data_IF_256788996458
#
_entry.id   IF_256788996458
#
_cell.length_a   1.000
_cell.length_b   1.000
_cell.length_c   1.000
_cell.angle_alpha   90.00
_cell.angle_beta   90.00
_cell.angle_gamma   90.00
#
_symmetry.space_group_name_H-M   'P 1'
#
loop_
_entity.id
_entity.type
_entity.pdbx_description
1 polymer ?
#
# COMPACT_ATOMS: atom_id res chain seq x y z
N UNK A 1 -16.36 11.21 -11.25
CA UNK A 1 -15.81 9.78 -10.95
C UNK A 1 -15.14 10.36 -9.64
N UNK A 2 -14.45 11.46 -9.32
CA UNK A 2 -14.15 11.58 -7.71
C UNK A 2 -15.37 12.00 -7.07
N UNK A 3 -16.60 12.59 -7.07
CA UNK A 3 -17.46 12.62 -6.36
C UNK A 3 -17.95 10.96 -6.36
N UNK A 4 -17.86 9.71 -6.65
CA UNK A 4 -18.97 8.61 -6.53
C UNK A 4 -17.75 8.12 -5.67
N UNK A 5 -16.35 7.94 -5.11
CA UNK A 5 -15.48 7.75 -4.97
C UNK A 5 -15.12 8.37 -3.60
N UNK A 6 -15.51 9.81 -3.18
CA UNK A 6 -15.73 10.46 -1.92
C UNK A 6 -16.83 10.21 -1.39
N UNK A 7 -17.82 9.32 -1.56
CA UNK A 7 -19.02 9.34 -0.87
C UNK A 7 -18.99 7.72 -0.62
N UNK A 8 -18.46 6.81 -1.39
CA UNK A 8 -18.10 5.48 -0.93
C UNK A 8 -17.01 5.16 0.03
N UNK A 9 -15.95 5.72 -0.42
CA UNK A 9 -14.58 5.66 1.08
C UNK A 9 -14.83 6.15 2.35
N UNK A 10 -14.16 5.38 3.07
CA UNK A 10 -14.53 6.19 4.09
C UNK A 10 -13.45 7.04 4.61
N UNK A 11 -13.99 8.09 5.56
CA UNK A 11 -13.51 9.25 5.75
C UNK A 11 -12.24 9.12 6.51
N UNK A 12 -12.20 8.11 7.33
CA UNK A 12 -10.74 7.51 7.98
C UNK A 12 -10.56 5.89 7.79
N UNK A 13 -9.61 5.31 8.39
CA UNK A 13 -9.49 4.11 8.42
C UNK A 13 -8.48 4.27 10.08
N UNK A 14 -9.04 3.04 10.47
CA UNK A 14 -8.31 3.58 11.93
C UNK A 14 -7.45 1.68 12.26
N UNK A 15 -6.22 2.79 13.04
CA UNK A 15 -5.29 1.57 13.17
C UNK A 15 -4.45 2.24 14.59
N UNK A 16 -3.69 0.92 15.42
CA UNK A 16 -2.67 1.21 16.40
C UNK A 16 -1.73 1.90 15.45
N UNK A 17 -0.49 2.58 16.29
CA UNK A 17 0.80 2.50 16.28
C UNK A 17 1.42 3.15 17.10
N UNK A 18 2.92 3.14 16.48
CA UNK A 18 3.85 3.72 17.51
C UNK A 18 4.65 1.96 18.67
N UNK A 19 6.08 1.95 18.06
CA UNK A 19 6.61 0.87 18.91
C UNK A 19 6.37 1.14 20.43
N UNK A 20 6.29 -0.06 20.92
CA UNK A 20 5.97 0.13 22.52
C UNK A 20 5.30 1.26 23.42
N UNK A 21 3.81 1.29 22.66
CA UNK A 21 3.33 1.95 23.48
C UNK A 21 1.61 1.39 23.77
N UNK A 22 0.96 1.34 24.75
CA UNK A 22 -0.09 0.67 25.08
C UNK A 22 -1.46 0.87 23.93
N UNK A 23 -2.25 -0.15 23.99
CA UNK A 23 -3.15 0.25 22.84
C UNK A 23 -3.69 1.39 22.70
N UNK A 24 -3.46 1.91 21.59
CA UNK A 24 -3.42 3.71 20.75
C UNK A 24 -4.44 3.14 19.77
N UNK A 25 -5.54 3.48 19.70
CA UNK A 25 -5.96 3.68 17.94
C UNK A 25 -5.96 5.04 17.68
N UNK A 26 -5.59 5.15 16.50
CA UNK A 26 -5.34 6.14 16.03
C UNK A 26 -6.13 6.69 14.37
N UNK A 27 -7.50 7.33 13.99
CA UNK A 27 -7.77 7.95 13.12
C UNK A 27 -6.67 8.18 11.88
N UNK A 28 -6.49 7.84 10.38
CA UNK A 28 -5.81 8.02 9.45
C UNK A 28 -7.05 8.30 8.24
N UNK A 29 -6.72 9.32 7.74
CA UNK A 29 -7.05 9.93 6.30
C UNK A 29 -6.88 8.64 5.18
N UNK A 30 -7.25 8.24 3.96
CA UNK A 30 -7.18 7.77 2.97
C UNK A 30 -5.83 8.02 2.62
N UNK A 31 -4.84 9.12 2.86
CA UNK A 31 -4.05 9.59 2.13
C UNK A 31 -2.81 9.46 3.30
N UNK A 32 -3.33 9.63 4.31
CA UNK A 32 -1.73 9.11 6.10
C UNK A 32 -2.12 7.91 6.32
N UNK A 33 -2.57 7.11 5.69
CA UNK A 33 -2.74 5.80 5.72
C UNK A 33 -1.41 4.86 4.86
N UNK A 34 -0.89 5.56 3.93
CA UNK A 34 0.60 4.97 3.01
C UNK A 34 0.17 3.81 2.63
N UNK A 35 1.24 2.62 3.43
CA UNK A 35 1.64 1.63 3.15
C UNK A 35 0.42 0.92 3.92
N UNK A 36 -0.27 1.42 5.17
CA UNK A 36 -1.10 1.06 5.75
C UNK A 36 -0.28 0.01 6.68
N UNK A 37 -1.61 -0.21 8.12
CA UNK A 37 -1.26 -1.38 8.55
C UNK A 37 -1.66 -2.36 8.37
N UNK A 38 -0.93 -3.70 8.45
CA UNK A 38 -1.46 -5.07 8.57
C UNK A 38 -2.75 -5.31 9.06
N UNK A 39 -3.86 -6.22 8.39
CA UNK A 39 -4.93 -6.68 9.32
C UNK A 39 -3.69 -7.04 10.45
N UNK A 40 -4.71 -7.06 11.36
CA UNK A 40 -4.73 -7.91 12.47
C UNK A 40 -4.04 -9.50 12.46
N UNK A 41 -5.21 -10.00 11.09
CA UNK A 41 -5.39 -11.11 10.74
C UNK A 41 -4.10 -12.14 9.70
N UNK A 42 -3.35 -10.80 8.93
CA UNK A 42 -2.51 -10.74 7.94
C UNK A 42 -1.20 -10.85 8.61
N UNK A 43 -0.21 -12.35 8.61
CA UNK A 43 0.67 -12.06 8.79
C UNK A 43 1.68 -10.92 8.37
N UNK A 44 3.04 -10.36 8.89
CA UNK A 44 3.49 -9.78 8.47
C UNK A 44 4.18 -9.87 7.06
N UNK A 45 3.18 -9.04 6.07
CA UNK A 45 3.45 -8.79 4.80
C UNK A 45 4.44 -8.44 4.79
N UNK A 46 5.59 -8.53 4.43
CA UNK A 46 6.96 -8.10 3.63
C UNK A 46 6.99 -7.53 2.62
N UNK A 47 5.83 -7.90 1.80
CA UNK A 47 5.34 -7.49 0.81
C UNK A 47 5.07 -5.82 0.83
N UNK A 48 4.42 -5.80 1.76
CA UNK A 48 3.85 -4.29 2.17
C UNK A 48 4.74 -3.46 3.25
N UNK A 49 6.05 -3.52 3.27
CA UNK A 49 7.02 -2.98 3.87
C UNK A 49 8.22 -2.64 3.38
N UNK A 50 7.92 -0.91 3.80
CA UNK A 50 9.15 -0.22 3.13
C UNK A 50 10.29 -0.63 3.38
N UNK A 51 10.93 -1.29 3.73
CA UNK A 51 12.29 -2.19 3.76
C UNK A 51 11.84 -3.29 2.27
N UNK A 52 11.32 -4.02 2.47
CA UNK A 52 10.86 -5.29 1.34
C UNK A 52 10.51 -4.31 0.20
N UNK A 53 10.01 -3.14 -0.15
CA UNK A 53 9.65 -2.34 -0.55
C UNK A 53 10.79 -1.55 -1.23
N UNK A 54 11.86 -1.59 -1.13
CA UNK A 54 13.26 -0.63 -0.84
C UNK A 54 13.83 -2.06 -1.52
N UNK A 55 14.08 -2.87 -1.10
CA UNK A 55 14.98 -4.11 -1.58
C UNK A 55 14.88 -4.68 -2.82
N UNK A 56 13.43 -4.82 -2.97
CA UNK A 56 13.11 -5.25 -4.61
C UNK A 56 13.45 -3.80 -5.15
N UNK A 57 13.12 -2.66 -5.35
CA UNK A 57 13.44 -1.58 -6.10
C UNK A 57 14.97 -1.41 -6.02
N UNK A 58 15.70 -1.66 -5.20
CA UNK A 58 17.40 -1.93 -5.56
C UNK A 58 17.42 -2.98 -6.32
N UNK A 59 16.91 -4.24 -6.13
CA UNK A 59 17.65 -5.74 -6.86
C UNK A 59 17.29 -5.23 -8.63
N UNK A 60 15.56 -4.99 -8.33
CA UNK A 60 15.28 -4.51 -9.92
C UNK A 60 15.75 -3.36 -10.34
N UNK A 61 16.53 -2.48 -9.96
CA UNK A 61 17.26 -1.12 -10.29
C UNK A 61 18.22 -1.96 -11.60
N UNK A 62 19.09 -2.71 -11.29
CA UNK A 62 20.35 -2.95 -12.23
C UNK A 62 19.76 -3.57 -13.37
N UNK A 63 18.75 -4.78 -13.13
CA UNK A 63 18.27 -5.15 -14.21
C UNK A 63 17.60 -4.66 -15.15
N UNK A 64 16.52 -3.76 -14.55
CA UNK A 64 15.28 -2.86 -15.47
C UNK A 64 16.46 -1.21 -15.70
N UNK A 65 17.98 -1.57 -15.46
CA UNK A 65 18.54 -0.58 -16.46
C UNK A 65 19.40 -1.52 -17.41
N UNK A 66 19.45 -2.48 -17.47
CA UNK A 66 20.55 -3.70 -18.51
C UNK A 66 19.63 -4.33 -19.30
N UNK A 67 18.80 -5.01 -18.80
CA UNK A 67 17.67 -5.54 -20.11
C UNK A 67 17.12 -4.90 -21.00
N UNK A 68 16.99 -3.76 -21.34
CA UNK A 68 16.82 -3.08 -22.21
C UNK A 68 17.68 -2.72 -23.51
N UNK A 69 19.02 -2.71 -22.88
CA UNK A 69 20.31 -2.72 -23.69
C UNK A 69 20.60 -4.68 -24.66
N UNK A 70 19.76 -5.76 -23.64
CA UNK A 70 20.02 -6.50 -24.21
C UNK A 70 19.04 -6.89 -25.89
N UNK A 71 18.01 -6.10 -25.56
CA UNK A 71 16.71 -6.02 -26.85
C UNK A 71 17.44 -5.34 -28.00
N UNK A 72 18.39 -4.42 -28.31
CA UNK A 72 19.22 -4.16 -29.37
C UNK A 72 19.87 -5.21 -29.84
N UNK A 73 20.69 -5.78 -28.51
CA UNK A 73 21.94 -7.07 -28.94
C UNK A 73 21.62 -8.19 -29.47
N UNK A 74 20.31 -8.55 -28.78
CA UNK A 74 19.70 -9.15 -29.60
C UNK A 74 18.93 -9.52 -30.93
N UNK A 75 18.50 -8.07 -31.50
CA UNK A 75 18.20 -7.42 -32.42
C UNK A 75 19.41 -7.56 -34.05
N UNK A 76 20.65 -7.13 -33.29
CA UNK A 76 21.71 -7.24 -33.82
C UNK A 76 22.10 -8.58 -34.33
N UNK A 77 21.95 -9.73 -33.17
CA UNK A 77 22.39 -11.50 -33.51
C UNK A 77 22.05 -11.73 -34.12
N UNK A 78 20.30 -11.37 -34.38
CA UNK A 78 19.32 -12.28 -35.54
C UNK A 78 19.55 -11.10 -36.73
N UNK A 79 20.09 -10.01 -37.05
CA UNK A 79 20.50 -9.46 -38.14
C UNK A 79 21.64 -9.89 -38.73
N UNK A 80 23.04 -10.63 -37.70
CA UNK A 80 24.67 -10.88 -37.97
C UNK A 80 24.37 -12.75 -38.34
N UNK A 81 23.08 -13.01 -37.52
CA UNK A 81 22.72 -14.51 -38.33
C UNK A 81 22.18 -14.73 -39.24
N UNK A 82 21.85 -13.34 -39.84
CA UNK A 82 20.75 -14.09 -41.76
C UNK A 82 21.65 -14.91 -42.84
N UNK A 83 23.00 -14.96 -42.57
CA UNK A 83 23.53 -15.84 -43.41
C UNK A 83 22.96 -17.52 -43.11
N UNK A 84 23.02 -17.54 -41.98
CA UNK A 84 23.05 -19.14 -41.39
C UNK A 84 21.56 -19.59 -40.56
N UNK A 85 20.87 -19.84 -41.13
CA UNK A 85 19.92 -20.10 -40.19
C UNK A 85 19.26 -20.81 -39.37
N UNK A 86 20.30 -21.66 -38.81
CA UNK A 86 20.71 -22.68 -37.53
C UNK A 86 20.60 -21.16 -36.32
N UNK A 87 21.54 -20.19 -36.31
CA UNK A 87 21.88 -19.37 -35.05
C UNK A 87 20.52 -18.23 -35.23
N UNK A 88 19.87 -18.19 -36.08
CA UNK A 88 18.05 -16.92 -36.07
C UNK A 88 17.60 -17.11 -34.68
N UNK A 89 18.07 -18.74 -34.70
CA UNK A 89 16.87 -19.06 -33.27
C UNK A 89 17.40 -18.65 -31.92
N UNK A 90 18.97 -18.61 -31.76
CA UNK A 90 19.48 -17.89 -30.64
C UNK A 90 19.01 -16.40 -30.54
N UNK A 91 18.90 -15.57 -31.47
CA UNK A 91 18.98 -14.24 -31.69
C UNK A 91 17.18 -13.90 -31.23
N UNK A 92 16.51 -14.77 -31.85
CA UNK A 92 14.72 -14.46 -31.29
C UNK A 92 14.61 -14.95 -30.33
N UNK A 93 15.85 -16.11 -29.50
CA UNK A 93 15.64 -16.58 -27.82
C UNK A 93 15.83 -15.53 -27.42
N UNK A 94 16.87 -14.93 -27.27
CA UNK A 94 17.65 -14.02 -26.88
C UNK A 94 16.34 -12.64 -26.97
N UNK A 95 16.25 -11.98 -27.68
CA UNK A 95 15.91 -11.11 -27.96
C UNK A 95 14.50 -11.13 -26.58
N UNK A 96 13.49 -12.11 -26.90
CA UNK A 96 12.69 -12.48 -26.15
C UNK A 96 12.71 -12.42 -24.91
N UNK A 97 13.49 -12.91 -24.19
CA UNK A 97 14.10 -13.32 -23.10
C UNK A 97 14.22 -11.76 -22.35
N UNK A 98 15.15 -10.82 -23.33
CA UNK A 98 15.52 -9.51 -22.28
C UNK A 98 14.38 -8.64 -22.74
N UNK A 99 13.07 -9.11 -23.69
CA UNK A 99 12.14 -7.74 -23.89
C UNK A 99 11.20 -8.52 -22.37
N UNK A 100 11.05 -9.80 -22.08
CA UNK A 100 10.43 -10.23 -21.01
C UNK A 100 10.89 -9.97 -19.50
N UNK A 101 11.73 -9.78 -19.49
CA UNK A 101 12.96 -9.31 -18.01
C UNK A 101 13.20 -8.06 -18.22
N UNK A 102 13.00 -7.07 -19.49
CA UNK A 102 12.63 -5.94 -19.45
C UNK A 102 11.37 -5.15 -18.80
N UNK A 103 10.28 -5.79 -18.93
CA UNK A 103 8.82 -5.93 -18.79
C UNK A 103 8.69 -5.92 -17.29
N UNK A 104 9.28 -7.56 -17.10
CA UNK A 104 8.89 -7.48 -15.08
C UNK A 104 9.71 -6.78 -14.24
N UNK A 105 11.00 -6.53 -14.33
CA UNK A 105 12.05 -5.91 -14.23
C UNK A 105 11.78 -4.21 -13.76
N UNK A 106 11.68 -3.35 -15.29
CA UNK A 106 10.83 -2.46 -15.16
C UNK A 106 9.55 -2.27 -14.57
N UNK A 107 8.46 -3.52 -14.81
CA UNK A 107 7.33 -2.97 -14.18
C UNK A 107 7.32 -2.83 -13.22
N UNK A 108 8.19 -4.38 -12.09
CA UNK A 108 8.49 -3.99 -10.35
C UNK A 108 9.17 -3.47 -9.88
N UNK A 109 10.38 -2.75 -10.53
CA UNK A 109 10.79 -1.45 -10.39
C UNK A 109 9.56 0.29 -10.39
N UNK A 110 8.98 -0.20 -10.95
CA UNK A 110 8.32 1.10 -10.86
C UNK A 110 6.94 1.22 -10.37
N UNK A 111 6.49 0.00 -10.13
CA UNK A 111 5.53 -0.34 -8.51
C UNK A 111 6.14 -0.17 -7.70
N UNK A 112 7.20 -0.63 -6.78
CA UNK A 112 7.64 -0.32 -5.89
C UNK A 112 8.25 0.65 -5.43
N UNK A 113 8.47 1.56 -6.50
CA UNK A 113 9.03 3.10 -6.34
C UNK A 113 7.61 3.94 -6.45
N UNK A 114 6.62 3.48 -7.01
CA UNK A 114 5.55 4.26 -6.62
C UNK A 114 4.82 4.30 -5.46
N UNK A 115 5.24 2.78 -4.97
CA UNK A 115 4.53 2.51 -3.72
C UNK A 115 5.29 3.03 -2.20
N UNK A 116 6.50 3.26 -2.86
CA UNK A 116 7.61 4.19 -1.67
C UNK A 116 7.61 5.74 -1.63
N UNK A 117 6.78 6.03 -3.08
CA UNK A 117 6.49 7.73 -2.77
C UNK A 117 5.16 8.00 -1.95
N UNK A 118 3.99 7.06 -2.33
CA UNK A 118 2.90 7.16 -1.39
C UNK A 118 3.32 7.36 -0.02
N UNK A 119 3.67 5.74 0.50
CA UNK A 119 4.74 5.72 2.17
C UNK A 119 4.97 7.57 2.04
N UNK A 120 5.84 7.64 1.38
CA UNK A 120 6.98 9.02 1.68
C UNK A 120 6.01 10.00 1.63
N UNK A 121 4.89 10.59 1.11
CA UNK A 121 3.73 11.34 1.15
C UNK A 121 2.93 11.22 2.42
N UNK A 122 2.56 9.68 2.96
CA UNK A 122 1.95 9.83 3.59
C UNK A 122 2.64 10.04 5.19
N UNK A 123 3.52 9.73 5.04
CA UNK A 123 4.35 10.03 6.43
C UNK A 123 5.07 11.84 6.73
N UNK A 124 4.61 12.45 5.53
CA UNK A 124 4.90 13.81 5.75
C UNK A 124 3.88 14.30 5.80
N UNK A 125 2.54 13.93 5.93
CA UNK A 125 1.24 14.43 6.23
C UNK A 125 1.08 14.14 7.53
N UNK A 126 1.66 12.49 8.22
CA UNK A 126 2.11 12.25 9.63
C UNK A 126 2.23 13.06 10.62
N UNK A 127 3.52 13.27 10.12
CA UNK A 127 4.56 13.97 10.86
C UNK A 127 3.90 15.38 11.77
N UNK A 128 3.65 16.07 10.78
CA UNK A 128 3.16 17.32 11.79
C UNK A 128 1.95 17.13 12.83
N UNK A 129 1.29 16.27 12.45
CA UNK A 129 -0.29 15.37 13.68
C UNK A 129 0.19 14.31 14.78
N UNK A 130 1.78 14.45 14.42
CA UNK A 130 2.25 13.83 15.61
C UNK A 130 1.70 12.18 15.17
N UNK A 131 0.88 12.12 13.96
CA UNK A 131 0.51 10.44 14.17
C UNK A 131 1.73 9.79 13.94
N UNK A 132 1.91 8.08 14.77
CA UNK A 132 2.29 7.29 14.34
C UNK A 132 2.45 6.52 13.10
N UNK A 133 3.28 5.40 12.50
CA UNK A 133 2.62 4.53 11.66
C UNK A 133 1.67 3.85 11.95
N UNK A 134 0.58 3.51 10.96
CA UNK A 134 -0.43 2.48 11.46
C UNK A 134 0.80 0.74 10.99
N UNK A 135 0.52 0.04 12.40
CA UNK A 135 0.99 -1.32 12.11
C UNK A 135 -0.01 -2.36 12.10
N UNK A 136 -1.40 -2.25 12.57
CA UNK A 136 -2.47 -3.07 12.34
C UNK A 136 -3.79 -2.18 12.42
N UNK A 137 -4.51 -2.69 11.15
CA UNK A 137 -5.79 -2.14 10.72
C UNK A 137 -6.98 -2.73 12.41
N UNK A 138 -7.71 -1.91 12.10
CA UNK A 138 -8.61 -1.51 13.62
C UNK A 138 -10.15 -1.69 12.80
N UNK A 139 -11.29 -2.56 12.86
CA UNK A 139 -12.72 -2.34 12.34
C UNK A 139 -13.24 -1.40 13.32
N UNK A 140 -14.42 -0.51 11.92
CA UNK A 140 -14.93 0.54 12.89
C UNK A 140 -15.47 0.10 14.69
N UNK A 141 -15.83 -1.02 14.79
CA UNK A 141 -16.76 -1.41 15.91
C UNK A 141 -15.61 -1.37 16.96
N UNK A 142 -14.49 -1.93 16.97
CA UNK A 142 -13.08 -2.17 17.86
C UNK A 142 -12.51 -0.12 18.17
N UNK A 143 -12.55 0.43 16.99
CA UNK A 143 -12.48 1.51 16.80
C UNK A 143 -12.91 2.74 17.46
N UNK A 144 -14.61 2.27 17.35
CA UNK A 144 -15.33 3.42 18.00
C UNK A 144 -15.36 2.94 19.62
N UNK A 145 -15.37 1.70 20.41
CA UNK A 145 -15.46 1.27 21.32
C UNK A 145 -14.23 2.07 21.77
N UNK A 146 -12.58 2.50 21.70
CA UNK A 146 -12.11 2.81 22.05
C UNK A 146 -11.94 4.38 21.78
N UNK A 147 -12.47 4.72 21.40
CA UNK A 147 -12.78 6.01 21.42
C UNK A 147 -13.77 7.01 21.90
N UNK A 148 -15.19 5.92 22.18
CA UNK A 148 -15.87 6.39 23.28
C UNK A 148 -15.23 5.98 24.82
N UNK A 149 -14.01 5.17 24.80
CA UNK A 149 -13.50 4.98 26.07
C UNK A 149 -12.44 6.22 25.98
N UNK A 150 -12.42 6.65 25.45
CA UNK A 150 -11.20 8.12 25.21
C UNK A 150 -11.92 9.20 24.61
N UNK A 151 -12.87 10.12 24.77
CA UNK A 151 -13.58 10.99 24.46
C UNK A 151 -12.30 12.46 24.25
N UNK A 152 -12.72 13.05 23.07
CA UNK A 152 -12.18 14.39 22.86
C UNK A 152 -11.39 14.04 21.35
N UNK A 153 -10.73 12.98 20.57
CA UNK A 153 -9.95 12.77 19.63
C UNK A 153 -10.57 13.03 18.10
N UNK A 154 -12.30 12.40 18.37
CA UNK A 154 -12.95 11.91 17.14
C UNK A 154 -14.45 11.79 17.64
N UNK A 155 -15.42 12.88 17.20
CA UNK A 155 -16.74 12.64 17.36
C UNK A 155 -17.53 11.32 16.99
N UNK A 156 -17.85 10.90 17.35
CA UNK A 156 -18.83 8.96 17.27
C UNK A 156 -19.91 9.21 16.43
N UNK A 157 -19.57 9.37 14.74
CA UNK A 157 -20.97 9.21 14.18
C UNK A 157 -20.55 8.46 12.94
N UNK A 158 -21.90 7.91 12.60
CA UNK A 158 -22.10 7.17 11.06
C UNK A 158 -20.91 7.59 10.34
N UNK A 159 -20.69 8.88 9.98
CA UNK A 159 -19.96 9.40 8.88
C UNK A 159 -18.37 9.37 9.23
N UNK A 160 -17.88 9.23 10.59
CA UNK A 160 -16.87 8.42 11.71
C UNK A 160 -16.93 7.22 11.23
N UNK A 161 -17.74 6.64 11.37
CA UNK A 161 -17.37 5.07 11.08
C UNK A 161 -19.01 4.70 11.17
N UNK A 162 -18.46 4.87 9.24
CA UNK A 162 -19.55 4.20 8.07
C UNK A 162 -19.76 2.51 8.66
N UNK A 163 -19.02 2.02 8.84
CA UNK A 163 -19.05 0.36 9.46
C UNK A 163 -19.19 -0.15 10.62
N UNK A 164 -19.61 0.72 11.48
CA UNK A 164 -20.40 0.00 12.84
C UNK A 164 -21.23 -0.85 12.60
N UNK A 165 -21.46 -1.77 13.16
CA UNK A 165 -22.16 -2.68 13.38
C UNK A 165 -23.73 -1.81 14.56
N UNK A 166 -22.85 -1.12 15.72
CA UNK A 166 -23.44 -0.62 16.66
C UNK A 166 -24.50 0.71 15.89
N UNK A 167 -26.07 0.54 16.85
CA UNK A 167 -26.35 1.73 16.74
C UNK A 167 -25.42 2.88 17.10
N UNK A 168 -25.94 4.30 16.40
CA UNK A 168 -25.54 5.58 16.83
C UNK A 168 -26.38 6.64 17.41
N UNK A 169 -26.25 7.77 18.17
CA UNK A 169 -27.52 8.33 18.96
C UNK A 169 -28.35 8.52 17.27
N UNK A 170 -29.70 8.78 17.97
CA UNK A 170 -30.74 9.13 17.11
C UNK A 170 -30.89 7.76 16.28
N UNK A 171 -30.37 6.46 15.95
CA UNK A 171 -30.63 4.95 15.48
C UNK A 171 -31.38 4.33 15.96
N UNK A 172 -32.93 3.64 15.47
CA UNK A 172 -33.24 2.57 16.46
C UNK A 172 -32.28 1.55 16.88
N UNK A 173 -32.59 1.27 17.67
CA UNK A 173 -32.09 0.22 18.87
C UNK A 173 -30.69 0.61 19.70
N UNK A 174 -30.27 2.16 19.61
CA UNK A 174 -29.17 3.20 20.77
C UNK A 174 -29.81 2.87 21.91
N UNK A 175 -28.60 2.63 22.78
CA UNK A 175 -28.59 2.18 24.33
C UNK A 175 -27.58 2.87 24.63
N UNK A 176 -27.83 4.64 25.48
CA UNK A 176 -26.70 4.80 26.41
C UNK A 176 -25.61 4.22 26.35
N UNK A 177 -24.49 4.50 26.81
CA UNK A 177 -24.00 3.01 27.60
C UNK A 177 -24.37 4.40 28.85
N UNK A 178 -24.37 3.41 30.08
CA UNK A 178 -24.36 3.68 31.65
C UNK A 178 -23.17 4.19 31.49
N UNK A 179 -22.78 5.38 32.55
CA UNK A 179 -22.36 6.04 33.20
C UNK A 179 -21.63 5.26 34.61
N UNK A 180 -20.61 4.67 34.34
CA UNK A 180 -20.13 4.19 35.39
C UNK A 180 -19.22 4.58 36.40
#
# INVERSE_FOLDING_TARGET
MEEYVRKHVPKYRYGTGGWNKEYVVYAYTQEEWGLGGHSATESSNMANSVIGQSLVALIMTVPAVVAPFGIPFGILTVIMSFPDLGDMGMGVVLTLLFAFLTLICTGGWLASTAILRKEWRARKLRKPKGLPKPMYEVTDDKARRWFEKNPGILDITRENFPYSTYPFPGEPGFVAPKED
#
